data_IF_500801003488
#
_entry.id   IF_500801003488
#
_cell.length_a   1.000
_cell.length_b   1.000
_cell.length_c   1.000
_cell.angle_alpha   90.00
_cell.angle_beta   90.00
_cell.angle_gamma   90.00
#
_symmetry.space_group_name_H-M   'P 1'
#
loop_
_entity.id
_entity.type
_entity.pdbx_description
1 polymer ?
#
# COMPACT_ATOMS: atom_id res chain seq x y z
N UNK A 1 5.05 3.25 0.32
CA UNK A 1 3.72 2.92 1.48
C UNK A 1 3.86 3.87 2.66
N UNK A 2 3.14 4.19 3.12
CA UNK A 2 2.85 4.72 4.32
C UNK A 2 1.68 4.58 5.33
N UNK A 3 1.35 4.36 6.40
CA UNK A 3 0.30 3.83 7.36
C UNK A 3 0.38 4.33 8.57
N UNK A 4 -0.81 4.01 9.84
CA UNK A 4 -0.30 3.84 11.06
C UNK A 4 -0.05 2.21 11.26
N UNK A 5 -0.41 1.17 10.40
CA UNK A 5 -0.23 0.03 10.47
C UNK A 5 -0.40 -0.70 8.87
N UNK A 6 -0.13 -1.93 9.19
CA UNK A 6 -0.16 -2.68 7.96
C UNK A 6 0.96 -2.08 6.58
N UNK A 7 1.70 -1.02 7.10
CA UNK A 7 2.85 -0.96 5.84
C UNK A 7 4.11 -1.88 5.83
N UNK A 8 4.70 -2.70 6.22
CA UNK A 8 5.05 -3.48 6.26
C UNK A 8 4.94 -4.64 5.34
N UNK A 9 3.42 -5.31 5.71
CA UNK A 9 2.78 -6.45 5.18
C UNK A 9 2.48 -6.14 3.86
N UNK A 10 1.73 -5.10 3.41
CA UNK A 10 0.96 -4.21 1.93
C UNK A 10 2.43 -3.82 1.44
N UNK A 11 3.92 -3.24 2.22
CA UNK A 11 5.37 -3.62 0.92
C UNK A 11 5.16 -4.49 0.35
N UNK A 12 5.45 -5.78 1.07
CA UNK A 12 5.88 -7.02 0.75
C UNK A 12 4.80 -7.78 -0.01
N UNK A 13 3.77 -7.69 -0.11
CA UNK A 13 2.39 -7.87 -0.72
C UNK A 13 2.80 -7.24 -2.31
N UNK A 14 2.79 -5.96 -2.60
CA UNK A 14 2.71 -5.63 -3.09
C UNK A 14 4.36 -5.41 -3.86
N UNK A 15 5.50 -6.06 -3.44
CA UNK A 15 6.42 -6.53 -3.71
C UNK A 15 6.57 -7.84 -4.57
N UNK A 16 5.61 -8.85 -3.83
CA UNK A 16 5.48 -9.84 -4.31
C UNK A 16 4.35 -9.85 -6.11
N UNK A 17 3.03 -9.08 -5.99
CA UNK A 17 2.26 -9.05 -7.17
C UNK A 17 3.64 -8.21 -8.54
N UNK A 18 4.10 -7.17 -7.90
CA UNK A 18 4.83 -6.81 -8.75
C UNK A 18 6.20 -7.62 -9.42
N UNK A 19 6.63 -8.38 -8.63
CA UNK A 19 7.64 -9.17 -9.05
C UNK A 19 7.68 -10.61 -10.12
N UNK A 20 5.96 -10.38 -10.09
CA UNK A 20 5.33 -11.67 -11.66
C UNK A 20 5.54 -10.89 -12.82
N UNK A 21 6.17 -9.77 -12.71
CA UNK A 21 6.06 -8.91 -14.36
C UNK A 21 7.64 -8.08 -14.22
N UNK A 22 7.89 -7.86 -12.77
CA UNK A 22 9.49 -6.80 -12.68
C UNK A 22 10.25 -7.16 -12.08
N UNK A 23 11.79 -6.94 -12.32
CA UNK A 23 12.76 -6.59 -11.35
C UNK A 23 12.88 -5.82 -9.86
N UNK A 24 12.36 -6.22 -8.73
CA UNK A 24 11.55 -4.84 -8.09
C UNK A 24 12.65 -5.29 -6.90
N UNK A 25 12.83 -4.13 -6.23
CA UNK A 25 13.59 -3.64 -5.25
C UNK A 25 12.59 -3.44 -3.92
N UNK A 26 12.66 -3.80 -2.39
CA UNK A 26 11.97 -3.56 -1.91
C UNK A 26 12.83 -2.67 -0.34
N UNK A 27 12.10 -2.25 0.42
CA UNK A 27 12.38 -1.42 1.97
C UNK A 27 12.67 -3.07 2.74
N UNK A 28 14.15 -3.59 3.51
CA UNK A 28 14.40 -4.59 4.09
C UNK A 28 14.01 -4.23 5.75
N UNK A 29 13.83 -5.14 6.02
CA UNK A 29 12.67 -4.92 7.26
C UNK A 29 11.71 -3.61 7.80
N UNK A 30 12.35 -2.98 8.39
CA UNK A 30 11.84 -1.81 9.01
C UNK A 30 12.46 -0.70 8.24
N UNK A 31 13.75 -0.43 7.08
CA UNK A 31 14.12 0.60 7.48
C UNK A 31 13.68 1.65 6.19
N UNK A 32 12.77 2.27 7.18
CA UNK A 32 11.65 3.39 6.69
C UNK A 32 11.32 4.84 7.31
N UNK A 33 12.75 5.20 7.65
CA UNK A 33 13.53 6.46 8.04
C UNK A 33 14.07 7.06 7.06
N UNK A 34 14.89 8.29 7.33
CA UNK A 34 15.65 8.94 6.78
C UNK A 34 17.19 8.48 6.59
N UNK A 35 17.60 7.26 7.05
CA UNK A 35 18.48 6.54 7.20
C UNK A 35 18.33 5.47 6.17
N UNK A 36 17.18 4.54 6.51
CA UNK A 36 16.79 3.06 6.31
C UNK A 36 16.45 3.31 4.63
N UNK A 37 15.70 4.55 4.37
CA UNK A 37 15.10 4.44 2.55
C UNK A 37 16.41 4.78 2.10
N UNK A 38 17.49 5.80 1.90
CA UNK A 38 18.36 5.81 1.49
C UNK A 38 18.90 4.62 0.84
N UNK A 39 19.23 3.37 2.01
CA UNK A 39 20.36 2.09 1.88
C UNK A 39 19.08 1.24 1.05
N UNK A 40 17.61 1.52 0.74
CA UNK A 40 16.95 0.79 0.19
C UNK A 40 17.44 1.37 -1.76
N UNK A 41 17.36 2.58 -1.75
CA UNK A 41 17.63 3.45 -3.02
C UNK A 41 18.97 2.86 -3.71
N UNK A 42 20.19 2.61 -2.57
CA UNK A 42 21.20 2.29 -3.39
C UNK A 42 21.49 1.20 -3.11
N UNK A 43 20.72 0.03 -3.21
CA UNK A 43 20.44 -1.10 -3.29
C UNK A 43 19.63 -1.57 -4.78
N UNK A 44 19.29 -0.26 -5.66
CA UNK A 44 18.69 -0.27 -6.47
C UNK A 44 19.84 -0.68 -8.01
N UNK A 45 19.66 -1.49 -8.79
CA UNK A 45 20.60 -2.05 -9.67
C UNK A 45 20.32 -1.44 -11.30
N UNK A 46 21.17 -1.29 -12.27
CA UNK A 46 20.84 -0.97 -12.97
C UNK A 46 19.78 -1.93 -14.08
N UNK A 47 19.06 -3.25 -13.52
CA UNK A 47 18.30 -3.98 -13.82
C UNK A 47 16.93 -3.76 -13.33
N UNK A 48 17.17 -2.88 -12.33
CA UNK A 48 16.04 -3.03 -11.14
C UNK A 48 14.54 -2.29 -12.02
N UNK A 49 13.44 -2.36 -11.90
CA UNK A 49 12.48 -1.67 -12.95
C UNK A 49 11.58 -0.96 -11.99
N UNK A 50 11.63 -1.60 -10.42
CA UNK A 50 10.32 -0.76 -9.34
C UNK A 50 11.23 -1.30 -8.37
N UNK A 51 11.25 0.04 -7.53
CA UNK A 51 11.05 0.00 -6.40
C UNK A 51 10.15 0.59 -4.95
N UNK A 52 10.22 -0.43 -4.33
CA UNK A 52 9.09 -0.36 -3.32
C UNK A 52 9.24 0.14 -1.60
N UNK A 53 9.20 0.95 -1.78
CA UNK A 53 9.98 1.64 -0.27
C UNK A 53 8.45 2.04 0.69
N UNK A 54 8.77 1.76 1.79
CA UNK A 54 8.31 2.17 3.00
C UNK A 54 8.65 3.10 3.88
N UNK A 55 7.41 4.29 4.23
CA UNK A 55 7.74 5.30 4.75
C UNK A 55 7.27 5.30 5.89
N UNK A 56 7.85 5.23 7.20
CA UNK A 56 7.48 5.93 8.71
C UNK A 56 7.73 7.43 9.04
N UNK A 57 7.04 7.90 10.49
CA UNK A 57 7.12 9.12 10.76
C UNK A 57 6.91 9.07 12.01
N UNK A 58 7.44 9.95 12.65
CA UNK A 58 7.05 10.14 14.40
C UNK A 58 6.55 11.48 14.47
N UNK A 59 6.39 12.61 13.46
CA UNK A 59 6.39 14.02 13.33
C UNK A 59 6.03 14.53 11.88
N UNK A 60 5.05 15.65 12.22
CA UNK A 60 5.19 16.14 10.65
C UNK A 60 6.65 16.64 9.98
N UNK A 61 6.23 16.58 8.98
CA UNK A 61 7.21 16.89 7.85
C UNK A 61 7.83 15.78 7.17
N UNK A 62 7.93 14.63 8.04
CA UNK A 62 9.04 13.28 8.08
C UNK A 62 8.49 12.80 6.79
N UNK A 63 7.48 12.60 6.19
CA UNK A 63 6.98 11.65 4.96
C UNK A 63 7.50 12.31 4.38
N UNK A 64 6.92 14.07 4.09
CA UNK A 64 7.76 14.84 3.27
C UNK A 64 9.12 14.62 2.96
N UNK A 65 9.78 14.86 3.81
CA UNK A 65 11.50 14.51 3.55
C UNK A 65 11.52 13.64 2.66
N UNK A 66 11.23 12.07 3.21
CA UNK A 66 11.23 11.28 2.62
C UNK A 66 10.74 11.20 1.20
N UNK A 67 10.07 11.74 0.62
CA UNK A 67 9.62 11.81 -0.24
C UNK A 67 10.44 12.73 -1.47
N UNK A 68 10.98 13.82 -0.81
CA UNK A 68 12.04 14.59 -1.73
C UNK A 68 13.06 13.50 -1.86
N UNK A 69 13.74 12.88 -0.98
CA UNK A 69 14.27 11.67 -0.91
C UNK A 69 14.10 10.69 -2.45
N UNK A 70 12.57 9.90 -2.16
CA UNK A 70 12.52 9.18 -3.29
C UNK A 70 11.03 9.49 -3.82
N UNK A 71 11.33 10.09 -5.05
CA UNK A 71 10.35 10.45 -6.34
C UNK A 71 9.38 9.52 -6.42
N UNK A 72 8.00 9.14 -5.81
CA UNK A 72 7.20 8.81 -6.21
C UNK A 72 6.39 8.69 -7.55
N UNK A 73 6.09 7.90 -7.71
CA UNK A 73 5.25 7.39 -9.21
C UNK A 73 3.92 7.27 -8.34
N UNK A 74 4.12 6.08 -7.00
CA UNK A 74 2.42 5.69 -6.52
C UNK A 74 2.79 5.81 -5.18
N UNK A 75 2.15 6.38 -4.58
CA UNK A 75 1.64 6.68 -2.98
C UNK A 75 0.81 5.73 -2.73
N UNK A 76 1.12 4.60 -1.41
CA UNK A 76 -0.36 3.60 -0.73
C UNK A 76 -0.10 4.35 0.14
N UNK A 77 -1.58 4.63 1.00
CA UNK A 77 -2.06 5.09 2.54
C UNK A 77 -2.95 3.39 3.10
N UNK A 78 -2.56 2.93 4.18
CA UNK A 78 -3.59 1.56 4.38
C UNK A 78 -4.36 2.11 5.25
N UNK A 79 -3.84 3.03 6.67
CA UNK A 79 -4.34 3.21 7.24
C UNK A 79 -4.08 4.22 8.71
N UNK A 80 -5.04 4.81 9.07
CA UNK A 80 -4.60 6.01 9.74
C UNK A 80 -5.64 6.03 11.43
N UNK A 81 -4.50 5.43 12.31
CA UNK A 81 -5.07 4.80 13.39
C UNK A 81 -4.46 5.43 14.96
N UNK A 82 -4.55 5.13 15.51
CA UNK A 82 -3.90 5.50 17.06
C UNK A 82 -2.36 5.46 17.16
N UNK A 83 -1.65 5.22 16.18
CA UNK A 83 -0.25 5.44 16.52
C UNK A 83 0.76 6.22 16.54
N UNK A 84 1.50 6.72 17.41
CA UNK A 84 2.14 7.62 17.93
C UNK A 84 1.19 9.55 18.20
N UNK A 85 0.13 8.67 19.02
CA UNK A 85 -0.94 9.94 19.15
C UNK A 85 -0.23 10.81 20.38
N UNK A 86 0.45 9.96 21.11
CA UNK A 86 1.36 11.17 22.14
C UNK A 86 2.46 12.17 22.11
N UNK A 87 2.62 11.81 19.93
CA UNK A 87 3.83 12.56 19.69
C UNK A 87 3.12 13.56 18.88
N UNK A 88 1.80 13.35 18.35
CA UNK A 88 1.30 14.02 17.61
C UNK A 88 -0.11 14.83 18.11
N UNK A 89 -0.87 14.16 19.08
CA UNK A 89 -1.93 15.03 19.85
C UNK A 89 -3.06 14.52 19.37
N UNK A 90 -3.23 14.25 17.86
CA UNK A 90 -4.59 13.92 17.70
C UNK A 90 -4.74 12.97 16.64
N UNK A 91 -5.86 12.88 15.71
CA UNK A 91 -6.12 11.85 14.99
C UNK A 91 -5.60 12.89 13.43
N UNK A 92 -6.09 13.58 13.52
CA UNK A 92 -5.79 15.05 12.59
C UNK A 92 -4.96 15.04 11.98
N UNK A 93 -3.62 15.37 13.02
CA UNK A 93 -2.12 15.37 12.58
C UNK A 93 -1.76 14.58 12.49
N UNK A 94 -2.35 13.38 13.04
CA UNK A 94 -1.82 11.66 12.17
C UNK A 94 -2.07 11.48 10.98
N UNK A 95 -3.33 11.67 10.34
CA UNK A 95 -3.34 12.00 9.18
C UNK A 95 -3.12 12.95 8.32
N UNK A 96 -2.94 14.20 8.92
CA UNK A 96 -2.13 15.21 8.08
C UNK A 96 -1.12 14.85 8.04
N UNK A 97 0.38 14.54 8.73
CA UNK A 97 1.48 13.66 8.27
C UNK A 97 1.44 12.73 7.53
N UNK A 98 0.61 11.86 7.20
CA UNK A 98 0.49 10.61 6.52
C UNK A 98 0.26 11.08 5.39
N UNK A 99 -0.70 11.93 5.33
CA UNK A 99 -0.96 13.01 3.98
C UNK A 99 0.08 13.40 3.02
N UNK A 100 1.02 14.00 3.85
CA UNK A 100 2.04 14.35 2.96
C UNK A 100 2.51 13.63 1.95
N UNK A 101 2.37 12.28 1.74
CA UNK A 101 3.13 11.30 1.10
C UNK A 101 2.17 11.85 -0.52
N UNK A 102 0.67 12.09 -0.58
CA UNK A 102 -0.09 12.52 -1.76
C UNK A 102 -0.17 13.91 -2.13
N UNK A 103 0.41 14.98 -1.32
CA UNK A 103 -0.06 16.54 -1.17
C UNK A 103 0.62 16.76 -2.73
N UNK A 104 2.33 16.16 -2.78
CA UNK A 104 2.80 16.60 -3.69
C UNK A 104 3.19 16.30 -5.20
N UNK A 105 1.79 14.86 -5.52
CA UNK A 105 1.62 13.72 -6.85
C UNK A 105 0.79 15.12 -7.62
N UNK A 106 1.59 14.54 -8.71
CA UNK A 106 0.88 15.32 -10.14
C UNK A 106 -0.24 14.55 -10.82
N UNK A 107 -0.60 15.28 -11.40
CA UNK A 107 -1.74 14.06 -12.45
C UNK A 107 -1.57 12.90 -13.64
N UNK A 108 0.10 12.86 -13.40
CA UNK A 108 0.39 11.78 -14.07
C UNK A 108 1.13 10.24 -13.15
N UNK A 109 0.48 10.73 -11.83
CA UNK A 109 1.09 10.09 -10.76
C UNK A 109 -0.16 9.56 -10.06
N UNK A 110 -0.22 7.96 -8.94
CA UNK A 110 -1.00 7.38 -8.60
C UNK A 110 -1.14 7.72 -7.25
N UNK A 111 -2.21 7.83 -6.89
CA UNK A 111 -3.02 7.64 -5.39
C UNK A 111 -3.61 6.54 -4.80
N UNK A 112 -2.98 5.53 -4.32
CA UNK A 112 -3.64 4.15 -3.82
C UNK A 112 -4.30 4.07 -2.40
N UNK A 113 -5.68 4.77 -2.33
CA UNK A 113 -6.13 5.28 -1.04
C UNK A 113 -7.38 4.07 -0.16
N UNK A 114 -7.34 3.92 0.66
CA UNK A 114 -7.84 2.61 1.67
C UNK A 114 -9.06 3.90 1.93
N UNK A 115 -10.63 2.76 0.99
CA UNK A 115 -11.99 3.72 1.11
C UNK A 115 -12.79 3.51 2.68
N UNK A 116 -12.32 2.24 3.17
CA UNK A 116 -12.76 2.20 4.53
C UNK A 116 -12.19 3.13 5.94
N UNK A 117 -11.32 4.07 5.58
CA UNK A 117 -10.50 4.28 6.68
C UNK A 117 -11.30 5.77 6.37
N UNK A 118 -12.04 6.31 6.82
CA UNK A 118 -12.20 8.04 6.83
C UNK A 118 -11.41 9.23 6.53
N UNK A 119 -10.31 8.88 7.00
CA UNK A 119 -8.92 10.00 7.24
C UNK A 119 -8.10 10.02 5.87
N UNK A 120 -7.91 8.46 5.43
CA UNK A 120 -7.31 8.27 4.07
C UNK A 120 -8.13 8.23 2.90
N UNK A 121 -9.65 8.39 3.13
CA UNK A 121 -10.67 8.29 2.42
C UNK A 121 -10.54 9.92 1.44
N UNK A 122 -10.25 10.79 3.11
CA UNK A 122 -10.21 11.97 2.72
C UNK A 122 -9.22 12.76 1.66
N UNK A 123 -7.84 12.00 1.76
CA UNK A 123 -6.40 12.42 1.00
C UNK A 123 -6.93 12.67 -0.01
N UNK A 124 -8.34 12.23 -0.93
CA UNK A 124 -8.41 12.16 -1.85
C UNK A 124 -8.59 13.40 -2.65
N UNK A 125 -9.32 14.17 -1.83
CA UNK A 125 -9.22 15.64 -2.03
C UNK A 125 -8.06 16.92 -1.90
N UNK A 126 -6.75 16.09 -1.37
CA UNK A 126 -5.74 17.22 -0.84
C UNK A 126 -4.48 16.44 -2.32
N UNK A 127 -4.95 15.85 -3.37
CA UNK A 127 -4.15 15.14 -4.56
C UNK A 127 -4.87 15.75 -5.59
N UNK A 128 -3.60 15.68 -6.72
CA UNK A 128 -3.77 15.78 -8.19
C UNK A 128 -3.56 14.63 -9.09
N UNK A 129 -3.41 13.58 -7.72
CA UNK A 129 -2.74 12.57 -8.56
C UNK A 129 -4.08 12.00 -8.89
N UNK A 130 -4.22 10.90 -10.02
CA UNK A 130 -5.11 9.78 -10.57
C UNK A 130 -5.83 9.21 -9.01
N UNK A 131 -6.79 9.33 -8.63
CA UNK A 131 -6.82 8.17 -7.52
C UNK A 131 -7.67 6.90 -7.47
N UNK A 132 -7.06 5.81 -6.91
CA UNK A 132 -7.23 4.24 -7.07
C UNK A 132 -7.61 4.09 -5.38
N UNK A 133 -8.92 3.51 -5.29
CA UNK A 133 -9.33 3.09 -3.76
C UNK A 133 -9.40 1.75 -3.75
N UNK A 134 -9.52 1.39 -2.78
CA UNK A 134 -9.08 -0.28 -2.32
C UNK A 134 -9.73 -0.26 -0.51
N UNK A 135 -10.89 -1.81 -0.66
CA UNK A 135 -11.49 -1.58 0.59
C UNK A 135 -12.81 -2.91 0.33
N UNK A 136 -13.67 -2.70 1.69
CA UNK A 136 -14.97 -3.46 1.17
C UNK A 136 -16.15 -2.62 0.99
N UNK A 137 -15.56 -0.93 0.99
CA UNK A 137 -16.78 0.04 0.64
C UNK A 137 -17.47 -0.16 -0.54
N UNK A 138 -18.50 0.04 -0.49
CA UNK A 138 -19.48 -0.23 -2.16
C UNK A 138 -18.87 0.44 -3.55
N UNK A 139 -17.98 1.57 -3.06
CA UNK A 139 -17.46 2.57 -3.97
C UNK A 139 -16.25 2.56 -4.33
N UNK A 140 -15.21 1.05 -3.75
CA UNK A 140 -13.86 1.00 -3.94
C UNK A 140 -13.90 0.57 -5.37
N UNK A 141 -12.51 1.04 -5.71
CA UNK A 141 -12.31 0.49 -7.45
C UNK A 141 -11.87 -0.85 -7.30
N UNK A 142 -10.65 -1.35 -6.32
CA UNK A 142 -11.10 -2.56 -5.80
C UNK A 142 -11.43 -3.10 -4.52
N UNK A 143 -12.40 -3.95 -4.95
CA UNK A 143 -13.35 -4.14 -3.60
C UNK A 143 -13.16 -5.73 -3.22
N UNK A 144 -12.85 -6.04 -1.72
CA UNK A 144 -12.97 -7.46 -1.33
C UNK A 144 -14.81 -7.97 -1.02
N UNK A 145 -14.93 -8.82 -1.51
CA UNK A 145 -16.26 -9.39 -0.98
C UNK A 145 -16.04 -11.43 -0.63
N UNK A 146 -16.97 -11.43 -0.11
CA UNK A 146 -17.14 -12.96 0.03
C UNK A 146 -15.88 -13.23 1.23
N UNK A 147 -15.50 -12.68 2.38
CA UNK A 147 -14.30 -13.06 2.74
C UNK A 147 -14.42 -14.20 3.90
N UNK A 148 -13.57 -14.80 3.64
CA UNK A 148 -13.84 -16.11 4.99
C UNK A 148 -12.07 -16.18 5.42
N UNK A 149 -12.29 -15.99 6.79
CA UNK A 149 -10.92 -16.05 7.99
C UNK A 149 -10.81 -17.51 8.07
N UNK A 150 -9.93 -18.41 7.96
CA UNK A 150 -9.48 -19.13 8.81
C UNK A 150 -8.38 -19.57 9.69
N UNK A 151 -8.05 -20.49 10.41
CA UNK A 151 -6.59 -20.87 11.22
C UNK A 151 -5.66 -20.81 10.08
N UNK A 152 -5.61 -21.10 8.92
CA UNK A 152 -4.73 -21.65 7.38
C UNK A 152 -4.63 -20.39 6.72
N UNK A 153 -5.40 -19.32 6.95
CA UNK A 153 -5.51 -18.17 6.43
C UNK A 153 -6.67 -17.24 5.82
N UNK A 154 -7.00 -16.40 4.72
CA UNK A 154 -7.86 -16.25 4.08
C UNK A 154 -8.12 -16.20 3.00
N UNK A 155 -9.60 -16.52 2.15
CA UNK A 155 -10.22 -16.55 0.92
C UNK A 155 -10.89 -15.22 0.63
N UNK A 156 -11.03 -14.90 -0.64
CA UNK A 156 -12.09 -13.68 -0.52
C UNK A 156 -12.02 -13.24 -1.78
N UNK A 157 -13.16 -12.67 -2.84
CA UNK A 157 -13.19 -12.10 -4.31
C UNK A 157 -12.53 -10.44 -4.42
N UNK A 158 -11.79 -10.23 -4.78
CA UNK A 158 -11.07 -9.06 -5.58
C UNK A 158 -12.04 -9.14 -6.83
N UNK A 159 -13.09 -7.84 -6.67
CA UNK A 159 -13.36 -6.76 -7.85
C UNK A 159 -13.04 -5.91 -8.04
N UNK A 160 -12.45 -5.74 -9.37
CA UNK A 160 -12.08 -4.70 -10.18
C UNK A 160 -13.67 -4.01 -10.53
N UNK A 161 -13.75 -2.82 -10.12
CA UNK A 161 -15.05 -2.27 -10.02
C UNK A 161 -15.09 -1.57 -11.68
N UNK A 162 -14.24 -0.89 -12.16
CA UNK A 162 -13.72 -0.64 -13.09
C UNK A 162 -14.29 -1.21 -14.13
N UNK A 163 -13.90 -2.64 -14.30
CA UNK A 163 -14.28 -3.72 -15.32
C UNK A 163 -15.46 -4.80 -15.21
N UNK A 164 -15.46 -5.03 -13.78
CA UNK A 164 -16.01 -6.15 -13.51
C UNK A 164 -15.74 -7.11 -13.66
N UNK A 165 -14.20 -7.24 -13.47
CA UNK A 165 -12.84 -8.00 -13.58
C UNK A 165 -12.95 -9.14 -12.27
N UNK A 166 -13.41 -10.27 -11.83
CA UNK A 166 -13.19 -10.57 -10.84
C UNK A 166 -12.23 -11.51 -10.52
N UNK A 167 -11.47 -12.15 -9.02
CA UNK A 167 -10.71 -12.77 -9.02
C UNK A 167 -10.71 -13.47 -7.41
N UNK A 168 -10.52 -15.14 -7.52
CA UNK A 168 -10.84 -15.66 -6.35
C UNK A 168 -9.01 -15.09 -5.86
N UNK A 169 -8.73 -14.85 -4.24
CA UNK A 169 -7.48 -14.62 -3.86
C UNK A 169 -7.65 -15.54 -2.79
N UNK A 170 -6.75 -16.34 -2.48
CA UNK A 170 -6.12 -17.12 -1.42
C UNK A 170 -5.22 -17.05 -0.86
N UNK A 171 -4.83 -16.65 0.02
CA UNK A 171 -3.50 -16.10 0.75
C UNK A 171 -3.30 -17.07 2.21
N UNK A 172 -1.80 -17.33 2.41
CA UNK A 172 -2.03 -17.77 4.05
C UNK A 172 -1.58 -16.78 5.10
N UNK A 173 -2.56 -15.71 5.04
CA UNK A 173 -1.86 -14.62 5.78
C UNK A 173 -3.80 -14.48 6.40
N UNK A 174 -3.98 -13.94 7.77
CA UNK A 174 -4.81 -14.73 8.36
C UNK A 174 -5.50 -13.17 9.12
N UNK A 175 -6.54 -12.65 9.15
CA UNK A 175 -7.49 -11.78 9.59
C UNK A 175 -8.03 -10.84 8.08
N UNK A 176 -8.64 -9.86 8.42
CA UNK A 176 -9.39 -8.96 7.73
C UNK A 176 -8.19 -7.67 7.41
N UNK A 177 -7.63 -7.42 7.72
CA UNK A 177 -6.38 -6.48 7.76
C UNK A 177 -5.81 -6.81 6.65
N UNK A 178 -4.88 -8.34 6.71
CA UNK A 178 -4.27 -8.24 5.52
C UNK A 178 -5.14 -8.66 4.54
N UNK A 179 -6.35 -9.02 4.08
CA UNK A 179 -7.21 -8.95 3.20
C UNK A 179 -7.25 -7.43 2.38
N UNK A 180 -7.28 -6.32 3.54
CA UNK A 180 -7.22 -4.93 2.98
C UNK A 180 -5.90 -4.43 2.50
N UNK A 181 -4.58 -5.32 3.39
CA UNK A 181 -3.30 -5.02 2.29
C UNK A 181 -3.20 -5.88 1.04
N UNK A 182 -3.43 -7.45 1.18
CA UNK A 182 -4.08 -7.88 -0.25
C UNK A 182 -4.74 -6.60 -1.31
N UNK A 183 -5.40 -6.07 -1.20
CA UNK A 183 -6.62 -5.35 -2.02
C UNK A 183 -5.18 -4.14 -2.51
N UNK A 184 -4.82 -3.74 -1.63
CA UNK A 184 -4.51 -2.48 -1.78
C UNK A 184 -2.65 -2.78 -2.83
N UNK A 185 -2.16 -4.16 -2.56
CA UNK A 185 -1.26 -4.46 -3.35
C UNK A 185 -1.87 -4.70 -4.88
N UNK A 186 -2.99 -5.74 -5.11
CA UNK A 186 -3.75 -6.06 -6.11
C UNK A 186 -3.79 -4.56 -6.76
N UNK A 187 -4.42 -3.66 -6.23
CA UNK A 187 -4.52 -2.18 -6.84
C UNK A 187 -3.38 -1.93 -7.40
N UNK A 188 -2.36 -1.71 -6.39
CA UNK A 188 -1.06 -1.32 -7.17
C UNK A 188 -0.20 -2.18 -8.19
N UNK A 189 -0.76 -3.85 -8.37
CA UNK A 189 -0.52 -4.40 -9.47
C UNK A 189 -1.47 -4.11 -10.38
N UNK A 190 -2.17 -3.89 -10.35
CA UNK A 190 -3.19 -3.28 -12.09
C UNK A 190 -2.80 -1.91 -11.94
N UNK A 191 -2.15 -1.02 -11.09
CA UNK A 191 -1.85 0.46 -11.95
C UNK A 191 -0.76 0.11 -13.00
N UNK A 192 0.13 -0.99 -12.51
CA UNK A 192 1.50 -1.36 -13.45
C UNK A 192 0.98 -2.36 -14.46
N UNK A 193 -0.02 -2.88 -14.77
CA UNK A 193 -0.75 -3.32 -16.25
C UNK A 193 -0.41 -5.30 -15.36
N UNK A 194 -0.27 -5.65 -13.86
CA UNK A 194 -0.53 -6.78 -14.07
C UNK A 194 -1.63 -7.17 -13.13
N UNK A 195 -2.07 -8.46 -14.46
CA UNK A 195 -3.25 -9.16 -14.07
C UNK A 195 -3.75 -9.42 -12.54
N UNK A 196 -5.16 -9.38 -12.16
CA UNK A 196 -5.80 -9.59 -11.00
C UNK A 196 -5.30 -11.28 -10.69
N UNK A 197 -5.47 -12.11 -11.72
CA UNK A 197 -4.98 -13.48 -11.42
C UNK A 197 -3.99 -13.77 -10.96
N UNK A 198 -2.31 -12.99 -11.91
CA UNK A 198 -1.53 -13.11 -11.54
C UNK A 198 -1.26 -12.59 -9.86
N UNK A 199 -1.81 -11.39 -9.78
CA UNK A 199 -1.47 -11.13 -8.18
C UNK A 199 -1.81 -11.86 -7.23
N UNK A 200 -3.15 -12.73 -7.35
CA UNK A 200 -3.56 -13.56 -6.46
C UNK A 200 -2.99 -14.85 -6.58
N UNK A 201 -2.16 -14.79 -7.37
CA UNK A 201 -1.44 -15.99 -7.53
C UNK A 201 -0.18 -15.77 -6.96
N UNK A 202 0.29 -14.87 -7.06
CA UNK A 202 1.59 -14.03 -6.19
C UNK A 202 1.54 -14.36 -4.47
N UNK A 203 0.39 -13.49 -4.14
CA UNK A 203 0.14 -13.86 -2.55
C UNK A 203 -0.43 -14.68 -2.15
N UNK A 204 -0.45 -15.95 -2.58
CA UNK A 204 -1.04 -17.84 -2.54
C UNK A 204 0.97 -17.98 -1.93
N UNK A 205 1.46 -17.67 -2.48
CA UNK A 205 3.12 -17.85 -2.08
C UNK A 205 4.24 -16.86 -1.35
N UNK A 206 3.42 -15.63 -1.38
CA UNK A 206 3.76 -14.93 -0.81
C UNK A 206 5.03 -15.03 0.86
N UNK A 207 5.77 -13.97 1.18
CA UNK A 207 6.01 -14.13 2.59
C UNK A 207 6.56 -13.07 2.84
N UNK A 208 6.01 -12.45 4.50
CA UNK A 208 5.48 -11.49 4.96
C UNK A 208 6.96 -11.47 5.97
N UNK A 209 7.30 -10.46 5.84
CA UNK A 209 8.86 -9.69 7.02
C UNK A 209 8.31 -9.72 8.14
N UNK A 210 8.30 -10.65 9.14
CA UNK A 210 8.22 -10.40 10.56
C UNK A 210 7.26 -11.56 10.60
N UNK A 211 6.80 -12.48 9.74
CA UNK A 211 5.46 -13.25 10.08
C UNK A 211 6.32 -14.43 9.91
#
# INVERSE_FOLDING_TARGET
VTGSNGKTSTKDMIAACLATKFKVVKTQGNFNNEIGLPKTLLSVQPDTEIAVVEMGMRGLGQIRELCEIAERDVAVVTNVGETHMELLGSMENIARAKGEIVEELTAQQVAVLNADNEYVAAMADKTKAQVVTYGYAGKATFRGDNVVTTAQGSVFTCIDSRSGERTEVDMPFIGEHNVQNALAAIAVGAVFGVKLNDSAKALRTAKLTGS
#
